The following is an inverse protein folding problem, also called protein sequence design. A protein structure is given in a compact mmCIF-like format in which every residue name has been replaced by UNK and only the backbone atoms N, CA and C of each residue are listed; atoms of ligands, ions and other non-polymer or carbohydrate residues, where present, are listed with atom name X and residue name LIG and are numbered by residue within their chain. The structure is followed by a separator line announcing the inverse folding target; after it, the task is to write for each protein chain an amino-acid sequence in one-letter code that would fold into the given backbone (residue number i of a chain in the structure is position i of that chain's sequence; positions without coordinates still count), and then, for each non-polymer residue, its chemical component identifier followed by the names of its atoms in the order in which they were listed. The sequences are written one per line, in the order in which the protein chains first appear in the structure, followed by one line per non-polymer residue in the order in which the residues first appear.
data_IF_748890448134
#
_entry.id   IF_748890448134
#
_cell.length_a   1.000
_cell.length_b   1.000
_cell.length_c   1.000
_cell.angle_alpha   90.00
_cell.angle_beta   90.00
_cell.angle_gamma   90.00
#
_symmetry.space_group_name_H-M   'P 1'
#
loop_
_entity.id
_entity.type
_entity.pdbx_description
1 polymer ?
#
# COMPACT_ATOMS: atom_id res chain seq x y z
N UNK A 1 -3.42 19.49 6.23
CA UNK A 1 -2.57 19.06 4.65
C UNK A 1 -1.04 19.42 5.17
N UNK A 2 -0.38 18.76 4.44
CA UNK A 2 1.38 19.18 4.49
C UNK A 2 1.71 18.48 3.38
N UNK A 3 1.89 19.89 2.14
CA UNK A 3 2.83 19.47 1.00
C UNK A 3 3.73 19.45 1.37
N UNK A 4 4.81 18.71 0.93
CA UNK A 4 6.74 18.78 1.36
C UNK A 4 6.98 18.67 0.25
N UNK A 5 7.91 20.05 -0.05
CA UNK A 5 8.71 20.20 -1.61
C UNK A 5 9.98 19.09 -1.07
N UNK A 6 9.72 18.57 -1.81
CA UNK A 6 11.42 17.49 -2.38
C UNK A 6 12.29 18.30 -3.04
N UNK A 7 13.38 17.94 -3.59
CA UNK A 7 14.34 18.27 -4.09
C UNK A 7 13.76 18.37 -6.40
N UNK A 8 14.61 18.61 -6.81
CA UNK A 8 13.69 18.78 -8.26
C UNK A 8 12.32 19.59 -8.71
N UNK A 9 11.93 19.76 -7.60
CA UNK A 9 10.47 21.09 -8.28
C UNK A 9 9.19 19.94 -7.30
N UNK A 10 9.51 18.81 -7.03
CA UNK A 10 8.47 17.59 -6.94
C UNK A 10 7.51 18.38 -5.66
N UNK A 11 6.15 18.09 -5.56
CA UNK A 11 5.47 18.42 -4.13
C UNK A 11 4.78 17.44 -4.19
N UNK A 12 4.97 16.95 -2.76
CA UNK A 12 4.19 15.89 -2.16
C UNK A 12 3.32 16.67 -1.33
N UNK A 13 2.13 15.94 -1.41
CA UNK A 13 0.76 15.47 -0.73
C UNK A 13 0.43 14.53 -0.39
N UNK A 14 0.33 14.60 1.18
CA UNK A 14 -0.10 13.33 2.46
C UNK A 14 -1.87 13.48 2.79
N UNK A 15 -2.33 12.64 2.29
CA UNK A 15 -4.01 12.44 2.82
C UNK A 15 -3.80 11.35 3.57
N UNK A 16 -5.11 10.73 3.91
CA UNK A 16 -5.85 9.64 5.00
C UNK A 16 -7.13 9.26 3.93
N UNK A 17 -6.96 7.98 3.78
CA UNK A 17 -7.50 7.34 3.40
C UNK A 17 -9.30 7.41 4.61
N UNK A 18 -9.99 6.63 4.33
CA UNK A 18 -11.50 6.12 5.39
C UNK A 18 -11.01 5.28 6.12
N UNK A 19 -10.62 4.41 5.71
CA UNK A 19 -9.48 3.27 6.85
C UNK A 19 -8.31 3.36 7.24
N UNK A 20 -7.75 5.06 7.53
CA UNK A 20 -6.92 5.31 8.43
C UNK A 20 -5.74 5.30 7.57
N UNK A 21 -5.34 4.33 6.37
CA UNK A 21 -4.34 4.51 5.70
C UNK A 21 -3.77 5.43 5.04
N UNK A 22 -2.46 5.75 4.65
CA UNK A 22 -2.00 7.16 4.24
C UNK A 22 -1.88 6.97 2.79
N UNK A 23 -1.97 8.00 1.92
CA UNK A 23 -1.79 8.25 0.38
C UNK A 23 -1.17 9.34 0.44
N UNK A 24 -0.12 9.08 -0.34
CA UNK A 24 0.64 10.57 -0.96
C UNK A 24 0.41 10.59 -2.48
N UNK A 25 0.54 11.83 -2.96
CA UNK A 25 0.73 12.13 -4.14
C UNK A 25 1.84 12.99 -4.68
N UNK A 26 2.65 12.72 -5.49
CA UNK A 26 3.37 13.51 -5.75
C UNK A 26 3.27 14.01 -7.35
N UNK A 27 3.37 15.36 -7.51
CA UNK A 27 3.81 16.20 -8.47
C UNK A 27 4.53 16.93 -8.76
N UNK A 28 4.86 17.24 -9.96
CA UNK A 28 5.88 18.26 -10.32
C UNK A 28 5.00 19.62 -10.79
N UNK A 29 4.27 19.92 -11.11
CA UNK A 29 3.21 21.37 -11.31
C UNK A 29 2.28 21.67 -9.67
N UNK A 30 2.46 21.48 -8.48
CA UNK A 30 2.22 22.31 -7.37
C UNK A 30 0.58 22.12 -7.62
N UNK A 31 0.08 20.65 -7.72
CA UNK A 31 -1.42 21.25 -7.72
C UNK A 31 -2.19 20.79 -6.50
N UNK A 32 -3.31 21.21 -6.37
CA UNK A 32 -4.00 20.82 -4.89
C UNK A 32 -4.66 19.60 -5.32
N UNK A 33 -4.49 18.57 -4.14
CA UNK A 33 -5.08 17.00 -4.21
C UNK A 33 -5.78 17.28 -2.69
N UNK A 34 -6.98 17.64 -3.45
CA UNK A 34 -8.05 17.14 -2.26
C UNK A 34 -9.07 16.33 -1.72
N UNK A 35 -9.45 15.62 -2.88
CA UNK A 35 -10.37 14.63 -2.76
C UNK A 35 -10.61 13.69 -1.99
N UNK A 36 -11.33 13.37 -0.91
CA UNK A 36 -11.77 12.75 -0.13
C UNK A 36 -12.17 11.16 -0.28
N UNK A 37 -11.49 9.93 0.34
CA UNK A 37 -11.99 9.13 0.58
C UNK A 37 -13.20 8.33 1.29
N UNK A 38 -14.57 7.97 0.17
CA UNK A 38 -15.80 8.23 0.37
C UNK A 38 -16.25 6.88 0.91
N UNK A 39 -15.24 5.89 0.93
CA UNK A 39 -15.66 4.45 0.95
C UNK A 39 -16.17 4.15 1.99
N UNK A 40 -17.14 3.65 1.92
CA UNK A 40 -18.11 2.64 3.35
C UNK A 40 -16.93 1.18 3.74
N UNK A 41 -15.61 1.65 3.79
CA UNK A 41 -14.51 0.49 4.69
C UNK A 41 -14.51 1.14 6.08
N UNK A 42 -13.66 -0.28 6.31
CA UNK A 42 -13.11 -0.23 8.05
C UNK A 42 -11.78 -0.59 7.96
N UNK A 43 -11.14 -0.58 8.92
CA UNK A 43 -9.63 -0.87 8.99
C UNK A 43 -9.60 -2.69 8.91
N UNK A 44 -8.94 -2.83 8.43
CA UNK A 44 -8.71 -4.46 8.72
C UNK A 44 -7.64 -4.48 9.37
N UNK A 45 -8.08 -5.19 10.57
CA UNK A 45 -6.77 -6.16 11.03
C UNK A 45 -6.51 -7.20 11.14
N UNK A 46 -5.22 -6.75 10.00
CA UNK A 46 -4.17 -8.09 9.53
C UNK A 46 -2.38 -8.15 10.16
N UNK A 47 -2.64 -9.24 11.18
CA UNK A 47 -1.20 -9.84 11.28
C UNK A 47 -0.81 -10.71 10.68
N UNK A 48 -0.01 -10.33 10.23
CA UNK A 48 1.51 -11.71 9.50
C UNK A 48 2.31 -11.73 10.65
N UNK A 49 2.72 -12.83 10.48
CA UNK A 49 3.94 -13.24 11.25
C UNK A 49 4.47 -14.26 10.16
N UNK A 50 5.85 -14.28 11.08
CA UNK A 50 6.89 -15.00 10.59
C UNK A 50 7.31 -16.33 11.16
N UNK A 51 7.62 -17.35 10.74
CA UNK A 51 7.86 -18.77 11.43
C UNK A 51 8.64 -19.51 10.64
N UNK A 52 9.82 -19.82 11.49
CA UNK A 52 10.89 -20.63 11.12
C UNK A 52 9.92 -21.76 10.46
N UNK A 53 11.03 -22.22 9.16
CA UNK A 53 10.83 -23.08 8.01
C UNK A 53 12.01 -24.09 8.48
N UNK A 54 11.61 -25.11 9.88
CA UNK A 54 12.57 -25.91 10.31
C UNK A 54 13.46 -27.08 8.68
N UNK A 55 12.94 -26.76 7.61
CA UNK A 55 13.75 -28.05 6.34
C UNK A 55 14.54 -27.22 6.00
N UNK A 56 14.72 -25.57 5.60
CA UNK A 56 15.74 -24.76 4.87
C UNK A 56 16.28 -23.64 5.84
N UNK A 57 15.99 -23.82 7.40
CA UNK A 57 16.61 -23.24 8.28
C UNK A 57 16.07 -21.46 7.81
N UNK A 58 14.85 -21.18 7.34
CA UNK A 58 14.64 -19.76 7.20
C UNK A 58 13.56 -19.15 7.78
N UNK A 59 12.95 -18.24 7.84
CA UNK A 59 12.09 -17.41 8.30
C UNK A 59 11.11 -17.03 7.44
N UNK A 60 9.87 -17.53 7.08
CA UNK A 60 8.92 -17.53 6.49
C UNK A 60 7.82 -16.65 6.88
N UNK A 61 7.17 -15.10 6.07
CA UNK A 61 6.13 -14.71 6.77
C UNK A 61 4.95 -15.37 5.79
N UNK A 62 4.08 -15.48 7.00
CA UNK A 62 2.39 -16.28 7.10
C UNK A 62 1.41 -14.93 6.75
N UNK A 63 1.00 -14.96 5.73
CA UNK A 63 -0.26 -13.97 5.84
C UNK A 63 -1.21 -14.47 5.49
N UNK A 64 -2.44 -15.18 6.52
CA UNK A 64 -2.88 -16.01 6.08
C UNK A 64 -4.45 -15.74 5.83
N UNK A 65 -4.35 -14.01 6.46
CA UNK A 65 -6.28 -12.80 5.41
C UNK A 65 -6.14 -13.04 4.33
N UNK A 66 -4.82 -13.49 3.53
CA UNK A 66 -4.26 -13.25 1.80
C UNK A 66 -5.03 -13.98 1.14
N UNK A 67 -5.04 -15.77 2.07
CA UNK A 67 -5.06 -16.67 1.27
C UNK A 67 -6.44 -16.78 0.03
N UNK A 68 -8.03 -15.83 0.83
CA UNK A 68 -8.79 -16.19 -0.16
C UNK A 68 -8.81 -14.59 -1.24
N UNK A 69 -7.42 -14.30 -1.80
CA UNK A 69 -7.56 -13.06 -2.56
C UNK A 69 -6.95 -13.28 -3.82
N UNK A 70 -7.78 -14.64 -4.70
CA UNK A 70 -7.80 -14.50 -5.77
C UNK A 70 -8.65 -14.11 -6.72
N UNK A 71 -8.88 -12.44 -6.66
CA UNK A 71 -9.31 -11.40 -7.61
C UNK A 71 -8.65 -11.22 -8.66
N UNK A 72 -9.12 -11.38 -9.72
CA UNK A 72 -8.58 -10.01 -11.19
C UNK A 72 -10.20 -9.80 -11.81
N UNK A 73 -10.03 -8.38 -11.12
CA UNK A 73 -11.15 -8.07 -11.80
C UNK A 73 -11.35 -7.87 -13.35
N UNK A 74 -12.08 -7.86 -13.67
CA UNK A 74 -12.44 -6.82 -15.07
C UNK A 74 -11.76 -5.55 -15.14
N UNK A 75 -10.95 -5.00 -16.07
CA UNK A 75 -10.27 -3.75 -16.26
C UNK A 75 -11.23 -2.53 -15.74
N UNK A 76 -12.60 -2.47 -16.22
CA UNK A 76 -13.34 -1.38 -16.05
C UNK A 76 -13.51 -1.72 -14.18
N UNK A 77 -12.89 -2.41 -13.47
CA UNK A 77 -13.37 -2.51 -11.80
C UNK A 77 -12.23 -2.63 -11.14
N UNK A 78 -11.14 -2.02 -12.08
CA UNK A 78 -9.68 -1.96 -11.44
C UNK A 78 -9.96 -1.37 -9.86
N UNK A 79 -9.66 -1.38 -9.02
CA UNK A 79 -9.38 -1.36 -8.08
C UNK A 79 -8.61 0.16 -7.50
N UNK A 80 -7.33 -0.12 -8.71
CA UNK A 80 -6.03 1.00 -8.72
C UNK A 80 -6.47 1.87 -9.53
N UNK A 81 -7.39 1.98 -10.29
CA UNK A 81 -7.60 3.23 -11.51
C UNK A 81 -8.53 4.25 -10.52
N UNK A 82 -8.33 5.59 -11.25
CA UNK A 82 -8.60 6.91 -10.32
C UNK A 82 -10.14 6.51 -10.14
N UNK A 83 -10.64 7.00 -8.95
CA UNK A 83 -12.02 7.41 -8.86
C UNK A 83 -12.81 8.34 -9.04
N UNK A 84 -14.05 7.84 -9.75
CA UNK A 84 -14.89 8.29 -11.24
C UNK A 84 -16.24 8.81 -10.56
N UNK A 85 -17.55 9.03 -11.13
CA UNK A 85 -18.55 9.10 -11.06
C UNK A 85 -19.24 7.92 -10.85
N UNK A 86 -19.81 7.44 -9.69
CA UNK A 86 -20.27 5.71 -9.12
C UNK A 86 -19.22 4.65 -8.95
N UNK A 87 -18.13 4.99 -8.73
CA UNK A 87 -17.40 3.67 -8.84
C UNK A 87 -15.76 4.23 -7.91
N UNK A 88 -16.07 4.39 -6.86
CA UNK A 88 -14.65 4.65 -6.13
C UNK A 88 -14.00 3.45 -5.68
N UNK A 89 -12.95 4.20 -5.69
CA UNK A 89 -11.00 3.19 -5.89
C UNK A 89 -10.68 3.49 -4.78
N UNK A 90 -8.98 2.99 -4.60
CA UNK A 90 -8.16 2.98 -3.30
C UNK A 90 -7.55 4.42 -3.91
N UNK A 91 -7.64 5.05 -5.04
CA UNK A 91 -7.24 6.53 -4.90
C UNK A 91 -7.98 7.75 -5.39
N UNK A 92 -8.44 7.99 -4.90
CA UNK A 92 -9.85 8.92 -4.67
C UNK A 92 -9.48 10.53 -5.75
N UNK A 93 -8.50 10.84 -5.59
CA UNK A 93 -8.23 11.81 -6.82
C UNK A 93 -8.44 11.28 -8.75
N UNK A 94 -9.06 12.12 -9.51
CA UNK A 94 -9.37 11.74 -10.62
C UNK A 94 -8.66 11.66 -11.57
N UNK A 95 -6.99 12.35 -11.21
CA UNK A 95 -5.85 12.42 -11.87
C UNK A 95 -5.03 12.66 -10.89
N UNK A 96 -3.14 11.76 -11.26
CA UNK A 96 -2.21 12.01 -10.67
C UNK A 96 -0.73 12.19 -11.45
N UNK A 97 0.18 12.02 -10.92
CA UNK A 97 1.24 11.85 -12.02
C UNK A 97 2.09 10.64 -10.86
N UNK A 98 1.94 10.73 -9.70
CA UNK A 98 2.55 9.34 -9.33
C UNK A 98 1.90 9.55 -7.79
N UNK A 99 0.93 8.65 -7.14
CA UNK A 99 0.74 7.97 -6.03
C UNK A 99 1.41 6.83 -6.13
N UNK A 100 1.04 6.66 -3.90
CA UNK A 100 1.80 5.80 -3.10
C UNK A 100 0.92 5.24 -2.38
N UNK A 101 0.32 4.27 -2.14
CA UNK A 101 -0.54 4.33 -0.62
C UNK A 101 0.16 2.94 0.12
N UNK A 102 -0.62 2.83 1.55
CA UNK A 102 -0.20 1.96 2.09
C UNK A 102 -1.30 1.09 1.73
N UNK A 103 -0.73 -0.41 1.51
CA UNK A 103 -1.67 -1.55 0.95
C UNK A 103 -2.72 -1.94 1.78
N UNK A 104 -3.84 -2.13 1.39
CA UNK A 104 -5.12 -2.37 1.87
C UNK A 104 -5.10 -4.00 2.76
N UNK A 105 -4.20 -4.73 2.49
CA UNK A 105 -4.12 -6.07 3.16
C UNK A 105 -2.34 -6.60 2.91
N UNK A 106 -1.75 -5.95 3.84
CA UNK A 106 0.01 -5.77 3.91
C UNK A 106 0.40 -7.69 4.31
N UNK A 107 1.01 -8.11 3.61
CA UNK A 107 1.69 -9.18 4.35
C UNK A 107 2.58 -8.79 5.50
N UNK A 108 3.48 -7.76 5.33
CA UNK A 108 4.03 -6.88 6.66
C UNK A 108 3.18 -5.35 7.15
N UNK A 109 3.51 -5.06 8.43
CA UNK A 109 2.61 -4.21 9.21
C UNK A 109 4.30 -3.42 9.67
N UNK A 110 4.32 -1.89 10.22
CA UNK A 110 5.08 -1.04 10.64
C UNK A 110 5.03 -1.65 12.26
N UNK A 111 5.86 -2.09 12.69
CA UNK A 111 6.04 -2.55 14.13
C UNK A 111 5.51 -1.71 15.25
N UNK A 112 4.94 -2.15 16.49
CA UNK A 112 4.60 -1.20 17.62
C UNK A 112 5.67 -1.22 18.09
N UNK A 113 6.36 0.09 17.94
CA UNK A 113 7.30 -0.22 19.08
C UNK A 113 8.73 -0.48 18.33
N UNK A 114 10.03 -0.62 19.81
CA UNK A 114 10.98 -1.25 18.83
C UNK A 114 11.00 -2.64 18.06
N UNK A 115 11.20 -2.28 17.33
CA UNK A 115 11.57 -3.82 16.59
C UNK A 115 13.06 -4.67 16.47
N UNK A 116 13.19 -5.67 16.89
CA UNK A 116 14.53 -6.15 16.33
C UNK A 116 14.01 -7.36 15.64
N UNK A 117 15.10 -7.32 14.67
CA UNK A 117 15.20 -8.07 13.10
C UNK A 117 15.73 -9.34 14.01
N UNK A 118 14.90 -10.34 13.38
CA UNK A 118 14.75 -11.75 13.81
C UNK A 118 16.52 -12.84 13.81
N UNK A 119 16.74 -12.95 14.86
CA UNK A 119 18.26 -13.40 15.32
C UNK A 119 18.50 -14.56 14.10
N UNK A 120 19.53 -15.12 14.44
CA UNK A 120 19.77 -16.83 14.08
C UNK A 120 18.44 -17.23 13.78
N UNK A 121 17.57 -18.42 13.63
CA UNK A 121 16.79 -19.04 13.80
C UNK A 121 17.00 -19.92 14.24
N UNK A 122 16.24 -20.72 15.93
CA UNK A 122 16.61 -21.91 16.29
C UNK A 122 15.65 -23.10 16.13
N UNK A 123 15.64 -24.26 16.31
CA UNK A 123 14.67 -25.26 16.00
C UNK A 123 13.13 -24.85 16.65
N UNK A 124 13.41 -24.47 18.29
CA UNK A 124 12.45 -23.69 18.93
C UNK A 124 11.61 -22.24 18.87
N UNK A 125 12.40 -22.14 17.68
CA UNK A 125 11.84 -20.11 17.31
C UNK A 125 10.24 -20.13 17.20
N UNK A 126 9.78 -19.10 18.43
CA UNK A 126 8.38 -18.96 18.31
C UNK A 126 8.18 -17.96 17.02
N UNK A 127 6.58 -17.71 16.84
CA UNK A 127 6.31 -17.23 15.95
C UNK A 127 6.28 -15.49 16.43
N UNK A 128 6.77 -14.98 14.82
CA UNK A 128 7.37 -13.35 15.37
C UNK A 128 6.31 -12.74 14.51
N UNK A 129 6.21 -10.98 14.96
CA UNK A 129 5.18 -10.30 14.19
C UNK A 129 6.22 -9.91 12.85
N UNK A 130 5.49 -10.38 11.52
CA UNK A 130 5.65 -9.97 10.21
C UNK A 130 5.96 -8.35 9.99
N UNK A 131 7.11 -7.24 10.66
CA UNK A 131 7.29 -6.39 10.62
C UNK A 131 8.16 -5.93 9.35
N UNK A 132 7.61 -4.84 9.02
CA UNK A 132 7.69 -4.21 7.32
C UNK A 132 6.73 -3.14 7.30
N UNK A 133 7.00 -2.65 5.93
CA UNK A 133 5.91 -1.91 5.21
C UNK A 133 5.40 -2.50 3.41
N UNK A 134 3.90 -2.46 3.47
CA UNK A 134 4.25 -2.90 2.14
C UNK A 134 3.30 -1.24 1.55
N UNK A 135 3.25 -1.03 0.61
CA UNK A 135 2.94 0.38 -0.54
C UNK A 135 2.79 -0.28 -2.12
N UNK A 136 1.47 0.38 -1.79
CA UNK A 136 1.03 0.13 -3.43
C UNK A 136 1.52 1.72 -4.22
N UNK A 137 2.42 1.76 -5.51
CA UNK A 137 2.71 2.56 -6.38
C UNK A 137 2.13 2.55 -7.99
N UNK A 138 1.26 3.23 -7.68
CA UNK A 138 0.66 3.92 -9.05
C UNK A 138 1.54 4.79 -10.33
N UNK A 139 1.82 5.06 -11.08
CA UNK A 139 3.28 5.62 -11.53
C UNK A 139 2.27 6.96 -12.27
N UNK A 140 1.18 6.81 -12.54
CA UNK A 140 0.17 7.48 -13.45
C UNK A 140 -1.30 6.86 -13.07
N UNK A 141 -2.00 7.98 -13.84
CA UNK A 141 -3.44 7.88 -13.56
C UNK A 141 -3.97 7.27 -14.77
N UNK A 142 -3.02 7.34 -15.62
CA UNK A 142 -3.57 6.16 -16.82
C UNK A 142 -3.46 4.48 -16.66
N UNK A 143 -4.81 3.86 -16.15
CA UNK A 143 -3.94 2.65 -15.48
C UNK A 143 -4.17 1.38 -16.49
N UNK A 144 -4.49 1.89 -18.01
CA UNK A 144 -4.01 1.13 -19.25
C UNK A 144 -2.28 1.42 -19.50
N UNK A 145 -2.06 2.21 -18.84
CA UNK A 145 -0.50 2.38 -19.27
C UNK A 145 0.63 1.16 -18.92
N UNK A 146 1.72 0.97 -19.03
CA UNK A 146 2.48 0.40 -18.79
C UNK A 146 3.86 1.18 -18.71
N UNK A 147 5.33 0.61 -17.97
CA UNK A 147 6.29 1.41 -17.97
C UNK A 147 7.17 1.05 -19.49
N UNK A 148 6.41 0.19 -20.03
CA UNK A 148 7.01 0.09 -21.74
C UNK A 148 6.39 1.25 -22.68
N UNK A 149 5.27 1.71 -21.87
CA UNK A 149 4.70 2.81 -23.04
C UNK A 149 4.51 4.46 -22.49
N UNK A 150 5.56 4.35 -21.13
CA UNK A 150 5.82 5.83 -20.58
C UNK A 150 7.07 6.41 -21.24
N UNK A 151 6.49 7.67 -21.86
CA UNK A 151 7.77 8.55 -22.48
C UNK A 151 8.08 9.44 -21.48
#
# INVERSE_FOLDING_TARGET
MVAKKLAAGVTRTDRTLMDGRTIRYYDTQGQSRTAEDQRPIEEQPSIGEMRLDPLNNEWVVIASHRQGRIFLPPKELNPLAPSRPGFLTEIPESDYEVVVFDNRSPSLRPPEGSFAAPGNPDFDSLPIPAAGKCEVVCFTSDYDASLKNLS
#
